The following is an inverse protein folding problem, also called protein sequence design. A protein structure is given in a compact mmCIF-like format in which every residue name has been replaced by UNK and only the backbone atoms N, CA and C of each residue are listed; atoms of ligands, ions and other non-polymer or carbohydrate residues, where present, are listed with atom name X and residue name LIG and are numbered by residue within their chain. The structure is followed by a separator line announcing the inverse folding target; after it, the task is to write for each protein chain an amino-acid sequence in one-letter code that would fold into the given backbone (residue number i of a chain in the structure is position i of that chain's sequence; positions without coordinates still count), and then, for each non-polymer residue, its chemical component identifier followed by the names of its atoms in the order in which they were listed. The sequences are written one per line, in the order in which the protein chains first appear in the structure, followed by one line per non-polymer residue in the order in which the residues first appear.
data_IF_168351379081
#
_entry.id   IF_168351379081
#
_cell.length_a   1.000
_cell.length_b   1.000
_cell.length_c   1.000
_cell.angle_alpha   90.00
_cell.angle_beta   90.00
_cell.angle_gamma   90.00
#
_symmetry.space_group_name_H-M   'P 1'
#
loop_
_entity.id
_entity.type
_entity.pdbx_description
1 polymer ?
#
# COMPACT_ATOMS: atom_id res chain seq x y z
N UNK A 1 31.27 20.84 -0.69
CA UNK A 1 30.27 21.48 -1.37
C UNK A 1 29.38 22.29 -0.88
N UNK A 2 29.39 23.49 -1.25
CA UNK A 2 28.27 24.34 -0.69
C UNK A 2 26.94 24.73 -1.27
N UNK A 3 26.10 24.88 -0.38
CA UNK A 3 24.01 24.84 -1.07
C UNK A 3 24.13 25.94 -1.86
N UNK A 4 25.00 26.72 -2.19
CA UNK A 4 24.91 27.57 -3.27
C UNK A 4 25.76 26.34 -4.52
N UNK A 5 26.42 25.82 -4.59
CA UNK A 5 26.91 24.83 -5.78
C UNK A 5 26.02 23.58 -6.37
N UNK A 6 25.31 22.89 -4.84
CA UNK A 6 24.36 22.16 -4.78
C UNK A 6 23.08 22.52 -5.44
N UNK A 7 22.41 23.57 -5.47
CA UNK A 7 20.84 24.80 -6.14
C UNK A 7 21.84 24.69 -7.46
N UNK A 8 23.10 25.18 -8.01
CA UNK A 8 23.38 25.05 -9.34
C UNK A 8 23.44 24.03 -10.20
N UNK A 9 23.97 22.78 -9.49
CA UNK A 9 24.15 21.47 -9.79
C UNK A 9 22.40 21.16 -10.07
N UNK A 10 21.67 21.10 -9.41
CA UNK A 10 20.18 20.83 -8.99
C UNK A 10 19.53 21.68 -9.68
N UNK A 11 19.93 22.59 -10.58
CA UNK A 11 19.13 23.49 -11.20
C UNK A 11 18.45 24.75 -10.60
N UNK A 12 18.01 24.66 -9.26
CA UNK A 12 17.17 25.04 -8.36
C UNK A 12 18.05 26.37 -7.50
N UNK A 13 16.85 27.26 -6.86
CA UNK A 13 17.62 28.72 -6.26
C UNK A 13 17.79 27.80 -4.75
N UNK A 14 19.26 28.77 -4.36
CA UNK A 14 19.67 28.17 -3.57
C UNK A 14 18.69 28.75 -2.08
N UNK A 15 17.31 29.09 -2.51
CA UNK A 15 16.28 30.02 -1.07
C UNK A 15 15.46 28.71 -1.01
N UNK A 16 15.46 28.18 -2.22
CA UNK A 16 14.69 27.26 -2.27
C UNK A 16 14.89 25.51 -1.75
N UNK A 17 16.24 25.39 -2.16
CA UNK A 17 17.08 24.61 -1.25
C UNK A 17 17.17 24.76 -0.14
N UNK A 18 17.41 25.65 0.43
CA UNK A 18 17.58 26.42 2.12
C UNK A 18 16.22 26.01 2.95
N UNK A 19 14.90 26.32 2.14
CA UNK A 19 13.94 25.97 2.53
C UNK A 19 13.39 24.48 2.68
N UNK A 20 14.02 23.44 1.65
CA UNK A 20 13.92 22.10 2.03
C UNK A 20 14.44 22.06 2.59
N UNK A 21 15.78 21.72 3.03
CA UNK A 21 16.85 21.29 4.21
C UNK A 21 15.97 21.78 5.14
N UNK A 22 15.45 23.09 5.19
CA UNK A 22 15.05 23.58 6.59
C UNK A 22 13.87 22.96 7.17
N UNK A 23 12.86 22.09 6.56
CA UNK A 23 12.02 21.68 5.92
C UNK A 23 10.34 22.43 5.94
N UNK A 24 10.47 23.44 5.83
CA UNK A 24 9.88 24.00 5.35
C UNK A 24 9.00 24.35 4.05
N UNK A 25 9.53 23.52 3.28
CA UNK A 25 8.69 23.46 2.18
C UNK A 25 9.17 21.64 1.89
N UNK A 26 7.94 21.05 1.09
CA UNK A 26 7.72 19.52 0.80
C UNK A 26 7.96 19.51 -0.47
N UNK A 27 9.12 19.32 -1.30
CA UNK A 27 9.43 19.06 -2.32
C UNK A 27 8.91 18.09 -3.11
N UNK A 28 8.57 18.31 -4.41
CA UNK A 28 8.43 17.06 -5.43
C UNK A 28 9.17 16.25 -5.30
N UNK A 29 9.00 14.87 -5.93
CA UNK A 29 9.92 14.01 -6.23
C UNK A 29 10.93 14.36 -7.28
N UNK A 30 10.03 15.28 -8.50
CA UNK A 30 11.31 15.84 -9.38
C UNK A 30 12.40 16.30 -9.39
N UNK A 31 12.10 17.04 -8.11
CA UNK A 31 13.19 18.21 -7.16
C UNK A 31 14.19 17.39 -6.33
N UNK A 32 13.48 16.07 -5.56
CA UNK A 32 14.12 15.67 -5.11
C UNK A 32 15.66 14.81 -5.98
N UNK A 33 15.10 14.47 -6.68
CA UNK A 33 15.84 13.18 -8.30
C UNK A 33 17.16 14.70 -8.25
N UNK A 34 16.67 15.65 -8.81
CA UNK A 34 18.07 16.86 -9.19
C UNK A 34 18.78 16.82 -8.22
N UNK A 35 18.01 16.99 -7.10
CA UNK A 35 19.27 17.38 -5.90
C UNK A 35 20.32 16.17 -5.66
N UNK A 36 19.57 14.97 -5.32
CA UNK A 36 20.33 13.96 -5.77
C UNK A 36 21.70 13.35 -6.95
N UNK A 37 21.27 13.62 -8.22
CA UNK A 37 21.90 14.09 -9.24
C UNK A 37 22.98 15.15 -9.50
N UNK A 38 22.68 16.27 -8.71
CA UNK A 38 23.68 17.18 -8.38
C UNK A 38 24.70 16.78 -6.93
N UNK A 39 24.19 15.89 -6.61
CA UNK A 39 25.34 14.62 -5.22
C UNK A 39 26.10 13.72 -6.55
N UNK A 40 25.53 13.30 -7.09
CA UNK A 40 26.01 12.00 -7.93
C UNK A 40 25.53 11.09 -7.41
N UNK A 41 24.52 11.39 -6.90
CA UNK A 41 23.53 9.90 -6.59
C UNK A 41 22.20 9.49 -7.03
N UNK A 42 21.79 8.53 -7.06
CA UNK A 42 20.52 7.99 -7.38
C UNK A 42 19.27 8.40 -6.66
N UNK A 43 18.29 8.77 -6.45
CA UNK A 43 16.84 8.82 -5.64
C UNK A 43 16.42 7.35 -6.16
N UNK A 44 17.16 6.55 -5.29
CA UNK A 44 16.19 5.37 -4.63
C UNK A 44 15.11 5.19 -3.88
N UNK A 45 14.15 5.24 -4.03
CA UNK A 45 12.39 4.96 -2.99
C UNK A 45 12.14 3.64 -2.85
N UNK A 46 12.02 3.52 -1.56
CA UNK A 46 11.71 1.47 -1.56
C UNK A 46 10.59 1.74 -0.92
N UNK A 47 9.25 1.52 -0.77
CA UNK A 47 7.92 0.48 -0.26
C UNK A 47 8.35 0.15 0.77
N UNK A 48 8.22 1.36 1.85
CA UNK A 48 7.75 1.17 3.45
C UNK A 48 6.62 0.41 4.00
N UNK A 49 6.29 -0.92 4.35
CA UNK A 49 5.19 -1.40 4.47
C UNK A 49 4.40 -0.61 5.81
N UNK A 50 3.35 -0.12 6.24
CA UNK A 50 3.47 -0.16 8.00
C UNK A 50 3.24 -1.14 8.71
N UNK A 51 2.98 -2.49 7.80
CA UNK A 51 2.76 -3.62 8.57
C UNK A 51 3.31 -4.62 7.92
N UNK A 52 3.58 -6.26 8.49
CA UNK A 52 3.95 -7.10 8.04
C UNK A 52 3.38 -7.39 6.51
N UNK A 53 3.78 -8.10 5.54
CA UNK A 53 3.61 -8.46 4.74
C UNK A 53 2.39 -9.48 4.80
N UNK A 54 2.57 -10.01 5.55
CA UNK A 54 1.42 -11.45 5.90
C UNK A 54 0.52 -11.31 6.42
N UNK A 55 0.20 -10.17 7.02
CA UNK A 55 -1.25 -9.08 7.57
C UNK A 55 -1.41 -8.73 6.33
N UNK A 56 -1.12 -7.81 5.82
CA UNK A 56 -1.80 -7.60 4.68
C UNK A 56 -2.31 -8.26 3.55
N UNK A 57 -1.77 -9.63 3.22
CA UNK A 57 -2.31 -10.45 2.75
C UNK A 57 -3.41 -11.14 3.34
N UNK A 58 -3.68 -11.32 4.24
CA UNK A 58 -4.51 -12.01 5.29
C UNK A 58 -5.44 -11.12 4.93
N UNK A 59 -5.39 -9.58 5.15
CA UNK A 59 -6.93 -8.66 5.11
C UNK A 59 -7.26 -8.64 4.08
N UNK A 60 -6.63 -9.10 3.00
CA UNK A 60 -6.71 -8.74 1.20
C UNK A 60 -7.95 -10.13 1.15
N UNK A 61 -7.40 -11.13 2.11
CA UNK A 61 -7.99 -12.85 1.78
C UNK A 61 -9.38 -12.35 2.28
N UNK A 62 -9.32 -12.13 3.81
CA UNK A 62 -10.50 -11.79 4.39
C UNK A 62 -11.25 -10.92 4.02
N UNK A 63 -11.30 -9.30 3.08
CA UNK A 63 -12.02 -8.85 2.25
C UNK A 63 -12.47 -9.17 1.75
N UNK A 64 -11.77 -9.76 0.33
CA UNK A 64 -12.56 -10.96 -0.42
C UNK A 64 -13.33 -12.11 -0.20
N UNK A 65 -13.11 -13.32 0.79
CA UNK A 65 -13.79 -14.16 1.07
C UNK A 65 -15.31 -13.36 1.57
N UNK A 66 -15.09 -12.30 2.83
CA UNK A 66 -16.24 -11.68 2.83
C UNK A 66 -17.04 -11.43 1.95
N UNK A 67 -16.53 -10.30 0.97
CA UNK A 67 -17.23 -10.28 -0.27
C UNK A 67 -17.96 -11.28 -0.80
N UNK A 68 -17.08 -12.34 -1.08
CA UNK A 68 -17.75 -14.10 -1.64
C UNK A 68 -18.92 -14.47 -1.00
N UNK A 69 -18.66 -14.48 0.37
CA UNK A 69 -19.63 -14.95 1.40
C UNK A 69 -20.70 -13.99 1.65
N UNK A 70 -21.15 -12.80 1.74
CA UNK A 70 -21.76 -11.81 1.43
C UNK A 70 -22.60 -11.72 0.19
N UNK A 71 -21.95 -12.32 -0.68
CA UNK A 71 -22.99 -12.98 -2.21
C UNK A 71 -23.99 -14.17 -1.75
N UNK A 72 -23.13 -15.42 -1.39
CA UNK A 72 -23.65 -16.75 -0.71
C UNK A 72 -24.51 -16.51 -0.14
N UNK A 73 -24.24 -15.82 0.86
CA UNK A 73 -25.66 -15.60 1.84
C UNK A 73 -27.02 -14.87 1.48
N UNK A 74 -26.78 -14.04 0.38
CA UNK A 74 -27.45 -13.35 0.02
C UNK A 74 -28.64 -14.53 -0.69
N UNK A 75 -27.74 -15.48 -1.02
CA UNK A 75 -29.05 -16.67 -1.89
C UNK A 75 -29.22 -17.00 -0.43
N UNK A 76 -28.96 -17.63 0.04
CA UNK A 76 -29.36 -18.72 1.43
C UNK A 76 -30.01 -17.80 2.37
N UNK A 77 -30.16 -16.90 2.77
CA UNK A 77 -31.19 -15.73 3.08
C UNK A 77 -32.61 -16.02 2.23
N UNK A 78 -32.77 -16.24 0.87
CA UNK A 78 -33.45 -16.17 0.16
C UNK A 78 -34.44 -17.84 0.46
N UNK A 79 -33.70 -18.56 1.18
CA UNK A 79 -34.06 -20.33 1.45
C UNK A 79 -34.12 -20.44 2.82
N UNK A 80 -34.32 -19.43 3.80
CA UNK A 80 -34.18 -19.25 5.23
C UNK A 80 -33.15 -20.10 5.91
N UNK A 81 -32.02 -20.32 5.42
CA UNK A 81 -31.01 -21.13 6.04
C UNK A 81 -29.27 -20.06 6.18
N UNK A 82 -29.74 -18.85 6.78
CA UNK A 82 -29.16 -18.15 6.76
C UNK A 82 -28.39 -18.43 8.67
N UNK A 83 -27.22 -18.52 7.97
CA UNK A 83 -26.31 -18.98 9.14
C UNK A 83 -26.00 -18.10 10.84
N UNK A 84 -25.66 -18.30 11.95
CA UNK A 84 -25.77 -17.52 12.60
C UNK A 84 -24.36 -16.94 12.81
N UNK A 85 -24.72 -15.75 13.82
CA UNK A 85 -23.05 -14.54 13.80
C UNK A 85 -21.74 -15.82 14.36
N UNK A 86 -21.92 -16.91 14.63
CA UNK A 86 -20.39 -17.49 15.29
C UNK A 86 -20.06 -18.65 13.94
N UNK A 87 -20.93 -19.08 13.35
CA UNK A 87 -21.16 -19.91 12.61
C UNK A 87 -20.54 -19.12 11.19
N UNK A 88 -20.81 -17.69 11.14
CA UNK A 88 -20.71 -16.68 9.83
C UNK A 88 -19.22 -16.15 10.44
N UNK A 89 -18.79 -15.98 11.40
CA UNK A 89 -17.23 -16.02 11.63
C UNK A 89 -16.14 -16.95 11.73
N UNK A 90 -16.64 -18.27 11.49
CA UNK A 90 -16.04 -19.45 11.58
C UNK A 90 -15.68 -19.81 9.83
N UNK A 91 -16.82 -19.11 9.50
CA UNK A 91 -16.70 -19.66 7.62
C UNK A 91 -15.89 -18.01 6.83
N UNK A 92 -16.43 -17.33 7.55
CA UNK A 92 -15.43 -16.24 7.26
C UNK A 92 -14.06 -16.29 7.46
N UNK A 93 -13.19 -16.79 8.65
CA UNK A 93 -11.90 -17.48 8.49
C UNK A 93 -11.29 -18.49 8.19
N UNK A 94 -12.37 -19.34 7.49
CA UNK A 94 -12.20 -20.60 7.21
C UNK A 94 -11.86 -20.61 5.62
N UNK A 95 -12.52 -19.71 4.70
CA UNK A 95 -12.40 -18.88 3.44
C UNK A 95 -11.47 -18.30 3.64
N UNK A 96 -11.32 -16.98 4.24
CA UNK A 96 -9.99 -16.58 4.34
C UNK A 96 -8.55 -17.74 3.97
N UNK A 97 -8.27 -18.50 5.48
CA UNK A 97 -6.99 -19.29 5.11
C UNK A 97 -7.04 -20.43 3.89
N UNK A 98 -8.36 -21.03 2.94
CA UNK A 98 -8.52 -21.33 2.38
C UNK A 98 -7.73 -20.83 0.88
N UNK A 99 -8.20 -19.25 0.76
CA UNK A 99 -7.33 -18.49 0.18
C UNK A 99 -6.11 -18.46 -0.03
N UNK A 100 -5.33 -18.27 1.18
CA UNK A 100 -4.18 -17.75 1.07
C UNK A 100 -3.09 -18.78 1.40
N UNK A 101 -4.39 -20.66 1.22
CA UNK A 101 -3.45 -21.72 0.95
C UNK A 101 -3.76 -21.80 -0.72
N UNK A 102 -4.32 -21.42 -1.37
CA UNK A 102 -4.74 -21.51 -2.99
C UNK A 102 -3.94 -20.82 -3.85
N UNK A 103 -2.97 -19.98 -3.48
CA UNK A 103 -2.46 -19.38 -4.89
C UNK A 103 -2.47 -19.14 -5.99
N UNK A 104 -3.08 -20.04 -6.43
CA UNK A 104 -3.58 -20.64 -8.19
C UNK A 104 -4.40 -19.64 -8.24
N UNK A 105 -5.84 -19.01 -7.79
CA UNK A 105 -6.65 -18.83 -7.85
C UNK A 105 -6.76 -17.38 -8.02
N UNK A 106 -5.76 -16.45 -8.87
CA UNK A 106 -5.44 -15.43 -9.02
C UNK A 106 -6.96 -14.57 -8.68
N UNK A 107 -6.40 -13.50 -7.12
CA UNK A 107 -7.50 -12.32 -6.91
C UNK A 107 -7.28 -11.37 -7.89
N UNK A 108 -8.80 -11.22 -8.75
CA UNK A 108 -9.38 -10.65 -9.43
C UNK A 108 -8.54 -9.14 -8.74
N UNK A 109 -7.38 -8.53 -9.70
CA UNK A 109 -6.78 -6.87 -9.39
C UNK A 109 -7.95 -6.42 -10.13
N UNK A 110 -8.90 -4.91 -9.59
CA UNK A 110 -9.54 -4.40 -9.77
C UNK A 110 -8.73 -3.48 -10.56
#
# INVERSE_FOLDING_TARGET
MTQAELARRAHITQPNLAAIESGKVDPQVGTLRRIYEGLGCELNLEPLLHKPLEELVRDRARAVALTRLKQTMGTMALEDQAPDKDTFRQLLEKRTDDLLRSPRKRLPTR
#
